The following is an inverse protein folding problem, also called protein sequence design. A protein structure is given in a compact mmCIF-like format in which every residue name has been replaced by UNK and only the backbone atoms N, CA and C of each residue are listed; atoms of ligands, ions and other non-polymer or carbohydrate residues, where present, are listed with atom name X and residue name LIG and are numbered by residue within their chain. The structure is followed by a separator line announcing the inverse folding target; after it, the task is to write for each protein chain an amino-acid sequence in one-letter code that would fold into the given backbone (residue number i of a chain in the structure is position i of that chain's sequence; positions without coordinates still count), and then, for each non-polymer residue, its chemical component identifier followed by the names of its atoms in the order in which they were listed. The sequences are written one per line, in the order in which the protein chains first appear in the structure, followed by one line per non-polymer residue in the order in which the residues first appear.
data_IF_411922557844
#
_entry.id   IF_411922557844
#
_cell.length_a   1.000
_cell.length_b   1.000
_cell.length_c   1.000
_cell.angle_alpha   90.00
_cell.angle_beta   90.00
_cell.angle_gamma   90.00
#
_symmetry.space_group_name_H-M   'P 1'
#
loop_
_entity.id
_entity.type
_entity.pdbx_description
1 polymer ?
#
# COMPACT_ATOMS: atom_id res chain seq x y z
N UNK A 1 -38.81 -18.13 -40.09
CA UNK A 1 -37.27 -18.08 -40.07
C UNK A 1 -37.46 -18.42 -38.10
N UNK A 2 -36.11 -19.80 -38.45
CA UNK A 2 -35.91 -20.36 -37.02
C UNK A 2 -35.17 -19.77 -36.58
N UNK A 3 -35.17 -19.35 -35.22
CA UNK A 3 -34.26 -18.64 -34.44
C UNK A 3 -33.22 -19.57 -33.93
N UNK A 4 -31.70 -19.16 -34.58
CA UNK A 4 -30.60 -19.71 -34.42
C UNK A 4 -30.26 -19.83 -33.02
N UNK A 5 -30.36 -21.13 -32.24
CA UNK A 5 -30.39 -21.10 -30.68
C UNK A 5 -28.46 -21.09 -30.42
N UNK A 6 -28.12 -20.09 -30.13
CA UNK A 6 -26.56 -19.74 -29.86
C UNK A 6 -26.42 -21.04 -29.03
N UNK A 7 -25.64 -21.93 -30.07
CA UNK A 7 -24.94 -23.29 -29.49
C UNK A 7 -23.59 -22.55 -28.33
N UNK A 8 -24.20 -22.44 -27.14
CA UNK A 8 -23.45 -22.43 -26.37
C UNK A 8 -22.20 -23.59 -26.02
N UNK A 9 -21.66 -23.89 -26.60
CA UNK A 9 -20.48 -25.83 -26.09
C UNK A 9 -19.60 -25.73 -25.04
N UNK A 10 -19.46 -26.73 -24.96
CA UNK A 10 -18.68 -26.98 -23.15
C UNK A 10 -17.38 -26.52 -23.91
N UNK A 11 -16.63 -26.60 -24.67
CA UNK A 11 -15.84 -26.33 -25.54
C UNK A 11 -15.47 -24.63 -25.33
N UNK A 12 -16.41 -23.59 -25.02
CA UNK A 12 -16.49 -22.24 -25.28
C UNK A 12 -15.86 -22.04 -23.70
N UNK A 13 -15.91 -22.60 -22.54
CA UNK A 13 -15.41 -22.97 -21.20
C UNK A 13 -14.09 -23.47 -20.76
N UNK A 14 -13.69 -24.38 -21.71
CA UNK A 14 -12.19 -24.55 -21.96
C UNK A 14 -11.29 -23.40 -21.31
N UNK A 15 -10.62 -24.12 -20.70
CA UNK A 15 -9.00 -23.07 -20.08
C UNK A 15 -7.93 -23.82 -20.99
N UNK A 16 -7.29 -23.10 -21.43
CA UNK A 16 -5.97 -23.71 -22.00
C UNK A 16 -5.23 -23.22 -20.79
N UNK A 17 -3.62 -23.94 -20.52
CA UNK A 17 -2.73 -23.24 -19.76
C UNK A 17 -3.59 -22.78 -18.71
N UNK A 18 -4.13 -23.65 -17.71
CA UNK A 18 -5.34 -23.33 -16.67
C UNK A 18 -6.13 -21.94 -16.48
N UNK A 19 -5.14 -20.76 -17.06
CA UNK A 19 -5.53 -19.34 -16.97
C UNK A 19 -6.34 -18.39 -18.19
N UNK A 20 -6.42 -19.31 -19.41
CA UNK A 20 -6.42 -19.05 -20.90
C UNK A 20 -8.11 -19.36 -20.83
N UNK A 21 -9.23 -18.76 -20.84
CA UNK A 21 -10.33 -18.91 -21.42
C UNK A 21 -10.45 -17.93 -22.59
N UNK A 22 -11.93 -18.56 -23.15
CA UNK A 22 -12.05 -17.83 -24.44
C UNK A 22 -12.32 -16.20 -24.00
N UNK A 23 -12.76 -16.42 -23.11
CA UNK A 23 -13.06 -14.71 -22.69
C UNK A 23 -12.05 -13.99 -22.58
N UNK A 24 -11.03 -14.26 -21.78
CA UNK A 24 -9.52 -13.40 -21.79
C UNK A 24 -9.05 -13.47 -22.68
N UNK A 25 -8.76 -14.45 -23.70
CA UNK A 25 -8.22 -14.61 -24.84
C UNK A 25 -8.95 -13.44 -25.51
N UNK A 26 -10.31 -13.22 -25.62
CA UNK A 26 -10.80 -12.40 -26.62
C UNK A 26 -9.93 -10.83 -25.83
N UNK A 27 -10.20 -10.61 -24.70
CA UNK A 27 -9.35 -9.73 -24.27
C UNK A 27 -7.90 -9.21 -24.67
N UNK A 28 -7.04 -10.34 -24.74
CA UNK A 28 -5.95 -10.34 -24.77
C UNK A 28 -5.71 -9.65 -26.67
N UNK A 29 -6.73 -10.73 -27.18
CA UNK A 29 -7.06 -10.22 -28.95
C UNK A 29 -7.28 -8.55 -28.98
N UNK A 30 -7.93 -8.10 -28.38
CA UNK A 30 -8.32 -6.40 -28.11
C UNK A 30 -7.33 -5.75 -27.87
N UNK A 31 -6.26 -6.19 -27.40
CA UNK A 31 -5.12 -5.32 -27.00
C UNK A 31 -3.97 -5.05 -27.83
N UNK A 32 -3.72 -6.34 -28.30
CA UNK A 32 -2.96 -6.77 -29.61
C UNK A 32 -3.61 -5.79 -30.58
N UNK A 33 -4.89 -5.86 -31.09
CA UNK A 33 -5.70 -4.70 -31.94
C UNK A 33 -5.21 -3.59 -31.83
N UNK A 34 -5.62 -2.89 -30.46
CA UNK A 34 -5.02 -1.61 -30.01
C UNK A 34 -3.91 -1.31 -30.04
N UNK A 35 -2.70 -2.25 -30.45
CA UNK A 35 -1.09 -2.33 -30.68
C UNK A 35 -0.86 -1.65 -29.39
N UNK A 36 -1.10 -1.98 -28.44
CA UNK A 36 -0.91 -1.98 -26.65
C UNK A 36 0.68 -2.95 -26.57
N UNK A 37 0.51 -4.14 -27.45
CA UNK A 37 1.63 -4.98 -27.12
C UNK A 37 1.33 -5.73 -29.02
N UNK A 38 2.54 -6.18 -28.95
CA UNK A 38 2.47 -7.11 -31.16
C UNK A 38 2.76 -8.61 -31.01
N UNK A 39 3.61 -9.06 -29.62
CA UNK A 39 3.96 -9.94 -29.30
C UNK A 39 3.70 -10.84 -28.55
N UNK A 40 3.31 -12.10 -27.90
CA UNK A 40 2.65 -12.68 -26.96
C UNK A 40 3.93 -13.63 -26.71
N UNK A 41 5.06 -13.72 -25.55
CA UNK A 41 6.41 -14.81 -25.55
C UNK A 41 6.58 -15.73 -24.64
N UNK A 42 5.40 -16.63 -24.81
CA UNK A 42 5.39 -17.74 -23.71
C UNK A 42 5.04 -17.71 -22.38
N UNK A 43 5.22 -18.32 -21.41
CA UNK A 43 4.14 -18.23 -20.26
C UNK A 43 6.03 -18.13 -18.97
N UNK A 44 5.85 -17.17 -18.46
CA UNK A 44 6.94 -16.65 -17.52
C UNK A 44 6.56 -17.47 -16.17
N UNK A 45 5.85 -17.66 -15.86
CA UNK A 45 5.32 -18.30 -13.97
C UNK A 45 3.83 -18.50 -14.69
N UNK A 46 3.66 -19.79 -14.21
CA UNK A 46 2.17 -20.45 -13.65
C UNK A 46 2.15 -20.77 -12.34
N UNK A 47 1.20 -19.25 -11.31
CA UNK A 47 1.13 -19.50 -10.27
C UNK A 47 -0.53 -20.38 -10.02
N UNK A 48 -0.88 -20.33 -8.77
CA UNK A 48 -1.94 -20.83 -8.08
C UNK A 48 -3.17 -19.75 -8.16
N UNK A 49 -2.79 -18.69 -8.62
CA UNK A 49 -4.03 -17.75 -9.18
C UNK A 49 -4.05 -16.79 -10.35
N UNK A 50 -2.84 -16.74 -10.86
CA UNK A 50 -2.21 -16.34 -11.79
C UNK A 50 -1.53 -16.66 -13.10
N UNK A 51 -1.48 -16.55 -14.37
CA UNK A 51 -0.56 -16.65 -15.04
C UNK A 51 0.16 -15.33 -15.22
N UNK A 52 1.88 -15.55 -15.60
CA UNK A 52 2.33 -14.44 -16.18
C UNK A 52 2.55 -15.05 -17.11
N UNK A 53 2.42 -14.01 -18.34
CA UNK A 53 3.23 -14.07 -20.01
C UNK A 53 4.16 -12.82 -20.18
N UNK A 54 5.26 -13.14 -20.96
CA UNK A 54 5.81 -11.98 -21.44
C UNK A 54 5.54 -11.50 -22.30
N UNK A 55 5.33 -10.04 -23.06
CA UNK A 55 4.90 -9.80 -24.03
C UNK A 55 5.69 -8.21 -24.27
N UNK A 56 6.16 -8.08 -26.00
CA UNK A 56 6.71 -6.83 -26.47
C UNK A 56 6.00 -6.29 -27.54
N UNK A 57 6.15 -4.86 -26.97
CA UNK A 57 5.59 -3.98 -27.60
C UNK A 57 6.30 -3.33 -29.56
N UNK A 58 5.55 -2.88 -30.21
CA UNK A 58 6.19 -3.05 -31.52
C UNK A 58 7.29 -2.09 -31.12
N UNK A 59 7.87 -1.07 -30.29
CA UNK A 59 9.32 -1.00 -30.09
C UNK A 59 10.19 -1.89 -28.96
N UNK A 60 9.97 -3.03 -29.31
CA UNK A 60 11.21 -4.50 -28.69
C UNK A 60 10.80 -3.90 -27.00
N UNK A 61 9.68 -3.01 -26.16
CA UNK A 61 9.82 -2.88 -25.18
C UNK A 61 9.12 -4.46 -24.41
N UNK A 62 10.05 -4.41 -23.28
CA UNK A 62 9.22 -5.72 -22.43
C UNK A 62 8.30 -5.54 -21.66
N UNK A 63 7.09 -6.28 -21.48
CA UNK A 63 6.09 -6.12 -20.26
C UNK A 63 5.67 -7.62 -19.79
N UNK A 64 4.79 -7.56 -19.05
CA UNK A 64 4.49 -8.38 -18.38
C UNK A 64 2.62 -8.52 -18.56
N UNK A 65 2.35 -9.40 -18.74
CA UNK A 65 0.51 -9.67 -18.59
C UNK A 65 0.50 -10.81 -17.49
N UNK A 66 -0.13 -10.61 -16.06
CA UNK A 66 -0.67 -11.33 -15.53
C UNK A 66 -2.40 -11.50 -15.64
N UNK A 67 -2.58 -12.96 -16.06
CA UNK A 67 -3.83 -13.21 -16.72
C UNK A 67 -4.30 -13.84 -15.45
N UNK A 68 -5.30 -13.49 -14.62
CA UNK A 68 -5.95 -14.21 -12.95
C UNK A 68 -6.65 -15.26 -13.53
N UNK A 69 -6.53 -16.67 -12.77
CA UNK A 69 -7.66 -17.52 -13.28
C UNK A 69 -8.78 -17.30 -12.78
N UNK A 70 -10.12 -17.95 -13.71
CA UNK A 70 -11.85 -17.61 -13.10
C UNK A 70 -12.04 -19.24 -12.73
N UNK A 71 -11.76 -20.11 -13.42
CA UNK A 71 -12.16 -21.28 -13.80
C UNK A 71 -11.87 -22.60 -12.92
N UNK A 72 -10.92 -22.05 -12.50
CA UNK A 72 -9.97 -23.25 -11.30
C UNK A 72 -9.68 -22.59 -10.03
N UNK A 73 -10.40 -22.48 -8.94
CA UNK A 73 -9.77 -21.58 -7.76
C UNK A 73 -9.62 -23.06 -6.70
N UNK A 74 -8.47 -22.96 -6.63
CA UNK A 74 -8.11 -23.86 -5.49
C UNK A 74 -8.06 -23.37 -4.41
N UNK A 75 -8.11 -22.26 -3.96
CA UNK A 75 -8.08 -21.63 -2.52
C UNK A 75 -9.57 -21.31 -2.08
N UNK A 76 -9.85 -22.07 -0.88
CA UNK A 76 -11.34 -22.09 -0.17
C UNK A 76 -10.97 -21.23 1.22
N UNK A 77 -10.09 -20.05 1.14
CA UNK A 77 -9.80 -19.38 2.69
C UNK A 77 -9.57 -17.95 2.38
N UNK A 78 -10.75 -17.53 1.14
CA UNK A 78 -10.59 -15.93 0.67
C UNK A 78 -11.36 -15.34 1.42
N UNK A 79 -12.14 -15.54 2.09
CA UNK A 79 -13.03 -13.63 2.94
C UNK A 79 -12.44 -13.46 3.84
N UNK A 80 -11.02 -13.92 4.70
CA UNK A 80 -9.57 -13.58 5.60
C UNK A 80 -9.17 -11.85 4.67
N UNK A 81 -8.78 -12.56 3.44
CA UNK A 81 -8.64 -11.21 2.80
C UNK A 81 -9.04 -10.15 2.46
N UNK A 82 -10.26 -10.26 2.34
CA UNK A 82 -11.65 -9.46 1.86
C UNK A 82 -12.12 -8.64 3.10
N UNK A 83 -12.77 -9.69 4.03
CA UNK A 83 -13.24 -9.11 5.67
C UNK A 83 -12.63 -8.17 5.86
N UNK A 84 -13.02 -6.71 6.01
CA UNK A 84 -12.38 -5.72 6.33
C UNK A 84 -12.06 -4.52 5.46
N UNK A 85 -11.79 -4.58 4.07
CA UNK A 85 -11.56 -4.01 2.95
C UNK A 85 -13.02 -2.87 2.16
N UNK A 86 -13.14 -1.74 2.78
CA UNK A 86 -13.81 -1.10 2.90
C UNK A 86 -14.84 -0.80 0.99
N UNK A 87 -13.52 -1.26 0.09
CA UNK A 87 -13.68 -1.38 -1.28
C UNK A 87 -14.93 -2.90 -1.71
N UNK A 88 -14.72 -3.65 -1.03
CA UNK A 88 -14.89 -4.90 -1.35
C UNK A 88 -16.06 -5.55 -0.59
N UNK A 89 -16.97 -4.69 0.48
CA UNK A 89 -17.77 -4.61 1.58
C UNK A 89 -19.66 -4.98 0.83
N UNK A 90 -19.48 -4.35 -0.60
CA UNK A 90 -20.59 -4.78 -0.80
C UNK A 90 -20.72 -5.40 -2.09
N UNK A 91 -21.33 -6.86 -1.92
CA UNK A 91 -21.15 -7.16 -3.50
C UNK A 91 -20.91 -8.13 -3.80
N UNK A 92 -19.81 -8.51 -2.51
CA UNK A 92 -18.85 -10.13 -2.56
C UNK A 92 -19.79 -10.84 -2.69
N UNK A 93 -20.80 -11.74 -1.61
CA UNK A 93 -21.17 -12.26 -1.20
C UNK A 93 -22.41 -13.40 -2.34
N UNK A 94 -22.60 -12.60 -3.24
CA UNK A 94 -23.32 -12.54 -4.78
C UNK A 94 -23.12 -12.22 -5.99
N UNK A 95 -21.26 -12.50 -5.80
CA UNK A 95 -20.47 -12.23 -6.97
C UNK A 95 -20.39 -13.70 -8.32
N UNK A 96 -20.42 -13.25 -9.43
CA UNK A 96 -20.15 -14.50 -10.42
C UNK A 96 -18.35 -14.74 -9.91
N UNK A 97 -17.22 -16.22 -9.97
CA UNK A 97 -16.33 -15.86 -9.78
C UNK A 97 -15.45 -14.87 -11.03
N UNK A 98 -15.77 -14.88 -12.03
CA UNK A 98 -15.33 -14.02 -12.90
C UNK A 98 -15.29 -12.15 -11.95
N UNK A 99 -16.82 -11.98 -11.81
CA UNK A 99 -16.49 -10.65 -10.90
C UNK A 99 -15.83 -10.11 -10.20
N UNK A 100 -15.59 -11.63 -9.21
CA UNK A 100 -14.82 -11.79 -8.09
C UNK A 100 -13.30 -11.76 -8.00
N UNK A 101 -12.75 -12.30 -9.57
CA UNK A 101 -11.50 -11.94 -9.73
C UNK A 101 -11.18 -11.22 -10.89
N UNK A 102 -12.12 -10.10 -11.08
CA UNK A 102 -12.27 -8.48 -11.47
C UNK A 102 -11.78 -7.92 -10.42
N UNK A 103 -12.73 -8.12 -9.10
CA UNK A 103 -12.27 -7.25 -8.16
C UNK A 103 -10.93 -7.30 -7.46
N UNK A 104 -10.32 -8.41 -7.55
CA UNK A 104 -8.90 -8.96 -7.18
C UNK A 104 -8.06 -8.49 -8.32
N UNK A 105 -8.31 -8.22 -9.22
CA UNK A 105 -7.01 -7.61 -10.38
C UNK A 105 -7.16 -6.09 -10.08
N UNK A 106 -8.42 -5.96 -10.16
CA UNK A 106 -8.79 -3.92 -9.72
C UNK A 106 -7.99 -3.38 -8.43
N UNK A 107 -7.85 -4.67 -7.43
CA UNK A 107 -7.17 -4.59 -6.06
C UNK A 107 -5.70 -4.47 -6.48
N UNK A 108 -5.09 -5.53 -7.25
CA UNK A 108 -3.94 -5.52 -7.58
C UNK A 108 -3.23 -3.97 -7.98
N UNK A 109 -4.07 -3.56 -8.85
CA UNK A 109 -4.09 -2.66 -9.77
C UNK A 109 -3.70 -1.45 -8.96
N UNK A 110 -4.69 -1.25 -8.16
CA UNK A 110 -4.70 0.07 -7.50
C UNK A 110 -3.55 -0.24 -6.34
N UNK A 111 -3.20 -1.09 -5.57
CA UNK A 111 -2.25 -1.58 -4.82
C UNK A 111 -1.11 -1.40 -5.70
N UNK A 112 -0.53 -1.70 -6.75
CA UNK A 112 0.79 -1.05 -7.64
C UNK A 112 0.49 0.19 -7.78
N UNK A 113 -0.32 0.71 -8.19
CA UNK A 113 -0.36 2.01 -8.35
C UNK A 113 0.06 3.18 -6.95
N UNK A 114 -0.69 2.57 -5.89
CA UNK A 114 0.11 3.17 -4.70
C UNK A 114 1.64 3.31 -4.54
N UNK A 115 1.83 2.20 -4.56
CA UNK A 115 3.38 1.87 -4.14
C UNK A 115 4.10 2.36 -5.22
N UNK A 116 3.79 2.23 -6.51
CA UNK A 116 4.34 3.41 -7.57
C UNK A 116 4.28 5.13 -7.05
N UNK A 117 3.31 5.37 -6.80
CA UNK A 117 3.11 6.73 -6.40
C UNK A 117 3.78 6.95 -5.01
N UNK A 118 4.69 6.14 -4.42
CA UNK A 118 5.70 6.67 -3.07
C UNK A 118 6.57 7.02 -3.85
N UNK A 119 7.28 6.79 -5.12
CA UNK A 119 8.29 6.53 -5.53
C UNK A 119 9.43 6.26 -4.49
N UNK A 120 8.89 5.49 -3.69
CA UNK A 120 10.43 4.74 -2.93
C UNK A 120 10.79 3.47 -3.21
N UNK A 121 9.29 2.71 -3.40
CA UNK A 121 9.61 1.26 -3.57
C UNK A 121 9.40 0.74 -4.76
N UNK A 122 9.93 -0.40 -5.21
CA UNK A 122 10.44 -0.49 -6.68
C UNK A 122 9.69 -2.11 -6.60
N UNK A 123 8.69 -1.38 -7.86
CA UNK A 123 7.65 -2.66 -8.03
C UNK A 123 7.34 -2.22 -9.32
N UNK A 124 6.78 -3.50 -10.35
CA UNK A 124 5.78 -3.38 -11.47
C UNK A 124 4.76 -1.92 -11.75
N UNK A 125 5.42 -1.39 -12.59
CA UNK A 125 4.48 -0.49 -12.61
C UNK A 125 3.07 -0.71 -13.47
N UNK A 126 1.78 -0.90 -12.74
CA UNK A 126 0.80 -1.08 -13.59
C UNK A 126 0.34 -0.13 -14.58
N UNK A 127 -0.22 -0.70 -16.11
CA UNK A 127 -0.14 0.10 -16.90
C UNK A 127 -1.40 -0.12 -17.13
N UNK A 128 -2.47 -0.79 -17.60
CA UNK A 128 -3.60 -1.07 -18.14
C UNK A 128 -4.12 -2.68 -17.76
N UNK A 129 -5.10 -2.30 -16.89
CA UNK A 129 -6.27 -3.36 -16.27
C UNK A 129 -7.88 -3.40 -17.20
N UNK A 130 -7.98 -4.76 -17.54
CA UNK A 130 -9.07 -4.38 -18.34
C UNK A 130 -9.71 -6.46 -17.92
N UNK A 131 -10.85 -6.56 -16.84
CA UNK A 131 -11.29 -7.39 -16.85
C UNK A 131 -10.54 -8.14 -15.49
N UNK A 132 -9.73 -9.76 -16.00
CA UNK A 132 -9.13 -10.25 -15.00
C UNK A 132 -7.76 -10.41 -15.84
N UNK A 133 -7.55 -9.11 -17.05
CA UNK A 133 -5.74 -9.28 -17.83
C UNK A 133 -5.45 -7.70 -16.87
N UNK A 134 -4.37 -8.09 -16.33
CA UNK A 134 -3.27 -6.84 -15.85
C UNK A 134 -2.06 -7.00 -16.76
N UNK A 135 -1.58 -5.63 -17.37
CA UNK A 135 -0.51 -5.31 -18.14
C UNK A 135 0.47 -4.37 -16.95
N UNK A 136 1.41 -4.69 -16.91
CA UNK A 136 2.16 -3.87 -16.38
C UNK A 136 4.26 -4.06 -16.82
N UNK A 137 5.01 -3.22 -16.21
CA UNK A 137 6.29 -3.34 -16.58
C UNK A 137 7.25 -4.62 -16.32
N UNK A 138 7.62 -4.98 -16.99
CA UNK A 138 8.52 -6.10 -16.71
C UNK A 138 9.70 -6.31 -15.96
N UNK A 139 9.79 -7.13 -15.17
CA UNK A 139 11.16 -6.75 -13.99
C UNK A 139 12.05 -8.00 -14.37
N UNK A 140 12.91 -7.79 -15.35
CA UNK A 140 14.02 -8.38 -15.97
C UNK A 140 14.94 -7.93 -17.09
N UNK A 141 15.58 -8.35 -17.67
CA UNK A 141 16.63 -8.28 -18.97
C UNK A 141 16.84 -9.10 -19.77
N UNK A 142 16.31 -8.28 -20.90
CA UNK A 142 16.52 -8.87 -22.24
C UNK A 142 15.37 -10.15 -22.39
N UNK A 143 13.94 -9.85 -21.93
CA UNK A 143 13.56 -11.06 -21.92
C UNK A 143 13.53 -12.27 -21.20
N UNK A 144 14.22 -11.96 -20.26
CA UNK A 144 14.35 -12.86 -18.92
C UNK A 144 14.09 -12.71 -17.60
N UNK A 145 13.42 -13.12 -17.05
CA UNK A 145 12.42 -12.33 -16.07
C UNK A 145 13.85 -12.55 -13.95
N UNK A 146 13.47 -11.69 -13.72
CA UNK A 146 14.63 -11.30 -12.74
C UNK A 146 14.17 -12.79 -11.84
N UNK A 147 15.23 -12.83 -11.13
CA UNK A 147 14.76 -14.30 -10.47
C UNK A 147 13.96 -14.33 -8.93
N UNK A 148 13.89 -15.04 -8.40
CA UNK A 148 12.99 -14.71 -6.65
C UNK A 148 14.58 -14.93 -5.89
N UNK A 149 14.02 -14.25 -4.99
CA UNK A 149 15.54 -13.87 -4.05
C UNK A 149 15.56 -15.32 -3.46
N UNK A 150 14.87 -16.22 -3.37
CA UNK A 150 14.67 -17.72 -3.00
C UNK A 150 16.20 -18.37 -3.62
N UNK A 151 15.88 -17.94 -4.89
CA UNK A 151 16.61 -18.95 -6.04
C UNK A 151 18.25 -18.12 -6.04
N UNK A 152 18.15 -16.85 -5.84
CA UNK A 152 19.57 -16.39 -5.89
C UNK A 152 20.18 -16.85 -4.90
N UNK A 153 20.39 -17.29 -3.55
CA UNK A 153 20.42 -18.37 -2.46
C UNK A 153 20.55 -19.47 -3.16
N UNK A 154 20.25 -20.24 -4.19
CA UNK A 154 21.01 -21.33 -4.35
C UNK A 154 21.88 -21.47 -5.95
N UNK A 155 22.00 -20.54 -6.42
CA UNK A 155 22.63 -20.14 -7.49
C UNK A 155 23.98 -19.56 -6.62
N UNK A 156 24.79 -20.26 -6.25
CA UNK A 156 26.04 -19.33 -5.68
C UNK A 156 27.26 -19.50 -6.72
N UNK A 157 27.03 -20.21 -7.35
CA UNK A 157 28.39 -20.13 -8.94
C UNK A 157 28.11 -19.20 -10.15
N UNK A 158 26.73 -19.02 -10.66
CA UNK A 158 26.46 -17.84 -11.68
C UNK A 158 26.50 -16.84 -11.58
N UNK A 159 26.06 -16.20 -10.14
CA UNK A 159 26.30 -14.94 -10.53
C UNK A 159 27.50 -14.28 -10.20
N UNK A 160 27.95 -13.06 -10.98
CA UNK A 160 29.31 -12.64 -11.80
C UNK A 160 29.84 -11.61 -9.74
N UNK A 161 29.12 -11.58 -8.68
CA UNK A 161 28.96 -10.69 -7.89
C UNK A 161 27.78 -11.48 -6.89
N UNK A 162 28.46 -11.95 -5.76
CA UNK A 162 27.58 -12.14 -4.18
C UNK A 162 26.27 -11.12 -4.03
N UNK A 163 25.33 -11.35 -3.73
CA UNK A 163 24.32 -10.62 -3.04
C UNK A 163 24.62 -9.75 -1.87
N UNK A 164 25.27 -8.62 -1.45
CA UNK A 164 25.31 -7.88 -0.20
C UNK A 164 23.73 -7.97 0.46
N UNK A 165 23.47 -9.19 1.18
CA UNK A 165 22.67 -9.80 1.90
C UNK A 165 22.18 -8.63 3.00
N UNK A 166 23.06 -8.34 3.21
CA UNK A 166 23.36 -6.98 4.59
C UNK A 166 21.94 -5.60 4.41
N UNK A 167 23.19 -4.98 3.06
CA UNK A 167 22.22 -4.12 2.37
C UNK A 167 20.87 -4.37 1.27
N UNK A 168 20.56 -5.52 1.17
CA UNK A 168 19.13 -5.88 0.85
C UNK A 168 18.12 -6.17 1.48
N UNK A 169 18.30 -6.45 3.11
CA UNK A 169 17.96 -6.39 4.20
C UNK A 169 17.69 -5.17 4.68
N UNK A 170 18.36 -3.90 4.69
CA UNK A 170 18.39 -2.84 4.81
C UNK A 170 17.37 -2.05 4.03
N UNK A 171 17.75 -2.46 2.42
CA UNK A 171 16.22 -2.17 1.85
C UNK A 171 14.62 -2.44 1.77
N UNK A 172 14.80 -3.69 2.27
CA UNK A 172 13.53 -4.38 2.58
C UNK A 172 13.01 -4.42 3.38
N UNK A 173 13.48 -3.87 4.69
CA UNK A 173 12.91 -3.49 5.64
C UNK A 173 12.14 -1.80 5.67
N UNK A 174 13.01 -0.87 5.43
CA UNK A 174 12.63 0.38 4.37
C UNK A 174 11.34 0.04 4.24
N UNK A 175 11.37 -0.41 2.18
CA UNK A 175 10.51 -0.53 2.37
C UNK A 175 8.77 -1.00 2.32
N UNK A 176 9.31 -2.23 3.42
CA UNK A 176 8.19 -2.69 4.54
C UNK A 176 7.70 -1.34 5.42
N UNK A 177 8.50 -0.15 5.81
CA UNK A 177 7.74 0.77 6.36
C UNK A 177 6.85 2.28 5.85
N UNK A 178 7.88 2.55 4.24
CA UNK A 178 7.15 2.89 2.72
C UNK A 178 5.75 2.58 2.87
N UNK A 179 5.59 0.94 2.29
CA UNK A 179 4.65 0.45 2.61
C UNK A 179 3.00 0.74 3.55
N UNK A 180 3.98 0.63 5.05
CA UNK A 180 2.97 0.57 5.64
C UNK A 180 2.23 2.45 5.86
N UNK A 181 3.41 3.27 6.39
CA UNK A 181 3.53 4.57 6.13
C UNK A 181 2.99 5.18 5.36
N UNK A 182 3.41 5.35 3.97
CA UNK A 182 3.15 5.77 2.95
C UNK A 182 1.85 5.27 2.19
N UNK A 183 2.11 4.31 1.58
CA UNK A 183 1.33 3.37 1.00
C UNK A 183 0.28 3.34 1.53
N UNK A 184 -0.24 3.26 3.22
CA UNK A 184 -1.13 2.47 3.94
C UNK A 184 -1.71 1.52 3.65
N UNK A 185 -0.67 0.36 3.28
CA UNK A 185 -0.45 -1.06 3.28
C UNK A 185 0.03 -1.99 3.70
N UNK A 186 0.10 -2.77 3.81
CA UNK A 186 0.19 -4.37 4.76
C UNK A 186 0.24 -5.19 3.46
N UNK A 187 1.17 -6.17 3.00
CA UNK A 187 1.52 -7.02 2.12
C UNK A 187 0.97 -8.32 2.57
N UNK A 188 0.47 -8.77 3.43
CA UNK A 188 -0.45 -9.91 4.12
C UNK A 188 0.43 -11.29 3.24
N UNK A 189 1.46 -11.12 2.65
CA UNK A 189 1.80 -12.37 2.03
C UNK A 189 3.63 -12.12 1.60
N UNK A 190 4.25 -11.13 2.31
CA UNK A 190 5.38 -10.85 1.98
C UNK A 190 6.57 -12.04 2.63
N UNK A 191 7.21 -12.71 1.72
CA UNK A 191 8.48 -13.98 1.79
C UNK A 191 9.29 -13.27 0.59
N UNK A 192 10.77 -14.55 0.84
CA UNK A 192 11.47 -14.71 -0.31
C UNK A 192 11.15 -15.03 -1.54
N UNK A 193 9.74 -15.73 -1.65
CA UNK A 193 8.91 -15.95 -2.97
C UNK A 193 8.35 -14.91 -3.78
N UNK A 194 7.84 -13.47 -3.08
CA UNK A 194 7.38 -12.58 -3.43
C UNK A 194 8.31 -11.02 -3.76
N UNK A 195 9.87 -11.49 -3.44
CA UNK A 195 10.98 -10.47 -3.93
C UNK A 195 11.31 -10.69 -5.14
N UNK A 196 11.74 -10.05 -6.04
CA UNK A 196 12.45 -10.86 -7.30
C UNK A 196 13.97 -9.60 -6.97
N UNK A 197 15.19 -10.68 -7.50
CA UNK A 197 16.66 -9.40 -7.35
C UNK A 197 16.89 -9.50 -8.71
N UNK A 198 17.17 -7.79 -9.26
CA UNK A 198 17.51 -7.29 -10.58
C UNK A 198 18.71 -5.96 -10.02
N UNK A 199 20.12 -6.26 -10.45
CA UNK A 199 21.05 -5.21 -10.10
C UNK A 199 20.89 -4.76 -8.79
N UNK A 200 20.93 -5.51 -7.89
CA UNK A 200 21.70 -5.36 -6.42
C UNK A 200 20.54 -4.95 -5.91
N UNK A 201 19.18 -4.73 -6.50
CA UNK A 201 17.96 -4.28 -6.07
C UNK A 201 17.17 -5.37 -5.99
N UNK A 202 15.96 -4.92 -4.87
CA UNK A 202 14.78 -5.87 -4.51
C UNK A 202 14.01 -5.16 -5.07
N UNK A 203 13.02 -5.75 -6.16
CA UNK A 203 11.73 -5.49 -6.54
C UNK A 203 10.34 -6.28 -5.86
N UNK A 204 9.29 -5.81 -5.06
CA UNK A 204 8.28 -6.31 -4.66
C UNK A 204 6.88 -6.45 -5.69
N UNK A 205 6.49 -7.80 -5.67
CA UNK A 205 5.52 -8.42 -6.40
C UNK A 205 4.45 -8.63 -5.33
N UNK A 206 3.41 -8.85 -6.68
CA UNK A 206 2.21 -9.85 -5.91
C UNK A 206 1.39 -9.64 -4.65
N UNK A 207 0.96 -8.02 -4.73
CA UNK A 207 0.44 -7.17 -3.89
C UNK A 207 -1.23 -7.48 -3.83
N UNK A 208 -1.58 -8.43 -4.29
CA UNK A 208 -3.16 -8.86 -4.75
C UNK A 208 -3.99 -9.21 -3.27
N UNK A 209 -2.97 -9.88 -2.24
CA UNK A 209 -3.19 -10.00 -1.07
C UNK A 209 -3.39 -8.66 -0.26
N UNK A 210 -2.69 -7.69 -0.40
CA UNK A 210 -2.14 -6.90 0.39
C UNK A 210 -3.45 -5.94 1.18
N UNK A 211 -3.19 -5.82 1.79
CA UNK A 211 -4.50 -5.30 2.75
C UNK A 211 -4.33 -3.78 3.05
N UNK A 212 -5.66 -3.21 3.38
CA UNK A 212 -5.15 -1.58 4.03
C UNK A 212 -5.04 -1.40 5.04
N UNK A 213 -4.02 -0.80 5.83
CA UNK A 213 -3.47 -0.52 6.73
C UNK A 213 -4.63 -0.72 8.34
N UNK A 214 -5.91 -0.32 7.71
CA UNK A 214 -6.71 0.24 8.52
C UNK A 214 -7.73 -1.57 9.08
N UNK A 215 -7.44 -1.92 7.97
CA UNK A 215 -8.01 -3.64 8.19
C UNK A 215 -7.86 -4.16 10.03
N UNK A 216 -8.41 -5.03 10.34
CA UNK A 216 -8.43 -5.37 11.67
C UNK A 216 -7.29 -6.71 12.21
N UNK A 217 -6.82 -7.28 11.06
CA UNK A 217 -6.34 -8.10 11.18
C UNK A 217 -4.87 -7.55 10.26
N UNK A 218 -4.62 -6.63 9.74
CA UNK A 218 -3.37 -5.86 9.11
C UNK A 218 -2.11 -5.97 9.98
N UNK A 219 -2.18 -5.94 11.68
CA UNK A 219 -1.34 -6.16 12.46
C UNK A 219 -0.78 -7.51 12.73
N UNK A 220 -1.31 -8.47 12.45
CA UNK A 220 -1.38 -10.21 12.63
C UNK A 220 -0.30 -10.24 10.77
N UNK A 221 -1.09 -9.83 10.05
CA UNK A 221 -0.68 -9.90 8.84
C UNK A 221 1.52 -9.28 8.73
N UNK A 222 1.17 -7.80 9.42
CA UNK A 222 2.46 -7.37 9.27
C UNK A 222 3.57 -7.90 10.81
N UNK A 223 3.40 -8.37 11.26
CA UNK A 223 3.87 -9.43 11.97
C UNK A 223 4.19 -10.70 11.17
N UNK A 224 3.53 -11.18 10.73
CA UNK A 224 3.69 -12.46 9.74
C UNK A 224 5.07 -12.11 8.69
N UNK A 225 4.09 -10.77 7.99
CA UNK A 225 5.72 -10.60 6.79
C UNK A 225 6.85 -10.05 7.42
N UNK A 226 6.95 -9.77 8.38
CA UNK A 226 8.39 -9.15 9.41
C UNK A 226 8.77 -10.22 9.93
N UNK A 227 8.17 -11.49 10.47
CA UNK A 227 8.73 -12.79 10.60
C UNK A 227 9.26 -13.80 9.50
N UNK A 228 8.59 -13.64 8.87
CA UNK A 228 9.54 -14.37 7.07
C UNK A 228 10.43 -13.83 6.61
N UNK A 229 10.18 -12.05 6.55
CA UNK A 229 11.83 -11.70 6.23
C UNK A 229 12.72 -11.70 7.18
N UNK A 230 12.68 -11.67 8.38
CA UNK A 230 13.88 -11.94 9.37
C UNK A 230 14.60 -13.08 9.27
N UNK A 231 13.59 -14.30 9.13
CA UNK A 231 14.11 -15.60 8.83
C UNK A 231 14.49 -16.41 7.89
N UNK A 232 14.14 -15.63 7.07
CA UNK A 232 14.84 -15.50 5.36
C UNK A 232 16.29 -14.80 5.38
N UNK A 233 16.31 -13.52 5.68
CA UNK A 233 17.86 -12.74 5.84
C UNK A 233 18.72 -13.46 7.16
N UNK A 234 18.26 -14.22 8.36
CA UNK A 234 18.81 -14.84 9.24
C UNK A 234 19.79 -16.21 8.45
N UNK A 235 18.71 -16.88 7.28
CA UNK A 235 19.74 -17.55 7.13
C UNK A 235 20.83 -17.58 6.40
N UNK A 236 20.88 -16.38 5.74
CA UNK A 236 22.00 -16.18 4.80
C UNK A 236 23.16 -15.00 5.61
N UNK A 237 22.87 -15.51 7.17
CA UNK A 237 24.07 -14.74 7.81
C UNK A 237 23.64 -13.27 8.44
N UNK A 238 22.89 -12.77 8.01
CA UNK A 238 22.64 -11.29 8.30
C UNK A 238 22.03 -11.52 9.87
N UNK A 239 22.62 -10.51 10.71
CA UNK A 239 22.48 -9.99 11.97
C UNK A 239 21.08 -8.98 11.81
N UNK A 240 20.07 -9.93 12.22
CA UNK A 240 18.87 -8.92 11.73
C UNK A 240 18.07 -8.16 12.70
N UNK A 241 17.08 -7.04 13.08
CA UNK A 241 16.43 -7.00 14.06
C UNK A 241 15.92 -8.04 14.74
N UNK A 242 15.48 -8.09 15.82
CA UNK A 242 14.68 -8.85 16.65
C UNK A 242 12.84 -8.48 15.71
N UNK A 243 12.15 -9.51 16.07
CA UNK A 243 10.44 -8.96 15.24
C UNK A 243 9.72 -7.92 15.59
N UNK A 244 9.92 -7.34 17.23
CA UNK A 244 9.40 -6.17 18.16
C UNK A 244 10.39 -5.21 17.44
N UNK A 245 11.54 -5.23 17.57
CA UNK A 245 11.87 -3.50 16.57
C UNK A 245 11.79 -3.88 14.92
N UNK A 246 11.52 -4.64 14.35
CA UNK A 246 11.34 -4.48 13.08
C UNK A 246 9.55 -3.73 13.27
N UNK A 247 8.73 -4.53 13.86
CA UNK A 247 7.15 -4.20 14.00
C UNK A 247 7.17 -2.46 14.44
N UNK A 248 8.31 -2.68 15.74
CA UNK A 248 8.08 -1.28 16.16
C UNK A 248 8.67 -0.37 14.97
N UNK A 249 9.56 -0.41 14.22
CA UNK A 249 10.50 0.26 13.45
C UNK A 249 9.33 0.78 12.04
N UNK A 250 8.18 -0.44 11.95
CA UNK A 250 7.66 -0.26 10.93
C UNK A 250 6.40 0.66 11.08
N UNK A 251 5.71 0.47 12.63
CA UNK A 251 4.66 1.51 12.80
C UNK A 251 4.54 2.59 13.41
N UNK A 252 5.82 2.61 14.14
CA UNK A 252 6.40 4.02 14.61
C UNK A 252 5.71 5.33 14.29
N UNK A 253 4.46 5.86 14.38
CA UNK A 253 4.47 7.06 13.84
C UNK A 253 5.50 8.56 14.35
N UNK A 254 6.10 8.75 15.63
CA UNK A 254 6.91 9.55 16.12
C UNK A 254 8.26 9.20 15.21
N UNK A 255 8.93 8.40 14.79
CA UNK A 255 9.97 8.18 13.94
C UNK A 255 9.92 8.66 12.65
N UNK A 256 11.14 9.45 12.04
CA UNK A 256 10.84 10.49 10.53
C UNK A 256 10.54 9.55 9.78
N UNK A 257 9.65 10.62 8.98
CA UNK A 257 9.16 10.32 7.49
C UNK A 257 9.80 8.74 7.12
N UNK A 258 9.51 7.97 6.42
CA UNK A 258 10.24 7.30 5.00
C UNK A 258 10.79 8.00 4.24
N UNK A 259 10.58 8.89 3.55
CA UNK A 259 11.07 9.70 2.76
C UNK A 259 12.52 10.77 3.45
N UNK A 260 12.41 11.14 4.57
CA UNK A 260 13.46 11.97 5.69
C UNK A 260 14.90 10.68 5.32
N UNK A 261 16.24 11.48 5.13
CA UNK A 261 17.16 11.15 5.05
C UNK A 261 17.63 10.87 6.96
N UNK A 262 16.61 11.31 7.80
CA UNK A 262 16.67 10.86 9.44
C UNK A 262 16.59 9.35 9.41
N UNK A 263 15.41 9.40 8.46
CA UNK A 263 14.85 7.64 8.60
C UNK A 263 16.00 6.74 8.64
N UNK A 264 17.12 6.93 7.28
CA UNK A 264 18.08 5.83 7.31
C UNK A 264 19.38 5.83 8.44
N UNK A 265 19.19 6.88 9.32
CA UNK A 265 19.92 7.16 10.48
C UNK A 265 19.93 6.64 11.15
N UNK A 266 18.52 6.31 11.69
CA UNK A 266 17.58 5.78 12.18
C UNK A 266 17.78 4.24 12.47
N UNK A 267 17.62 4.14 11.00
CA UNK A 267 17.99 2.57 10.54
C UNK A 267 19.35 1.81 11.13
N UNK A 268 19.97 2.60 10.57
CA UNK A 268 21.48 2.50 10.61
C UNK A 268 22.12 1.90 12.19
N UNK A 269 21.75 2.97 13.19
CA UNK A 269 21.34 2.93 14.45
C UNK A 269 21.38 1.59 14.98
N UNK A 270 19.76 1.10 14.15
CA UNK A 270 18.99 -0.26 15.20
C UNK A 270 19.88 -1.15 14.47
N UNK A 271 20.55 -1.20 13.40
CA UNK A 271 21.20 -2.41 12.84
C UNK A 271 22.42 -2.77 13.23
N UNK A 272 23.06 -1.37 13.25
CA UNK A 272 24.35 -1.10 14.11
C UNK A 272 23.91 -2.01 15.87
N UNK A 273 23.14 -2.02 16.36
CA UNK A 273 23.07 -2.37 18.12
C UNK A 273 22.39 -4.31 17.68
N UNK A 274 22.13 -4.34 16.60
CA UNK A 274 21.60 -5.64 16.28
C UNK A 274 23.06 -6.53 15.82
N UNK A 275 23.59 -6.14 15.22
CA UNK A 275 25.25 -6.17 14.43
C UNK A 275 25.99 -6.46 15.97
N UNK A 276 25.94 -5.63 16.57
CA UNK A 276 26.49 -6.35 18.05
C UNK A 276 26.21 -7.04 19.28
N UNK A 277 24.83 -7.39 18.85
CA UNK A 277 24.13 -8.57 19.92
C UNK A 277 23.98 -9.80 18.64
N UNK A 278 24.52 -10.00 17.62
CA UNK A 278 24.85 -10.68 17.11
C UNK A 278 23.65 -11.96 17.20
N UNK A 279 23.45 -13.17 16.16
CA UNK A 279 22.43 -14.25 16.06
C UNK A 279 22.30 -14.94 17.20
N UNK A 280 21.43 -15.13 18.12
CA UNK A 280 21.27 -15.76 19.05
C UNK A 280 19.78 -16.81 19.35
N UNK A 281 19.89 -18.13 20.24
CA UNK A 281 18.53 -18.83 19.80
C UNK A 281 17.60 -17.95 21.13
N UNK A 282 17.89 -17.32 21.90
CA UNK A 282 17.07 -16.44 23.04
C UNK A 282 16.14 -15.40 21.85
N UNK A 283 16.64 -14.73 20.71
CA UNK A 283 16.02 -14.57 19.95
C UNK A 283 15.25 -14.91 19.12
N UNK A 284 14.68 -16.03 18.71
CA UNK A 284 14.33 -16.93 18.11
C UNK A 284 12.76 -17.16 19.14
N UNK A 285 12.94 -17.96 20.18
CA UNK A 285 12.18 -18.08 21.30
C UNK A 285 11.42 -16.49 21.60
N UNK A 286 11.89 -15.38 21.62
CA UNK A 286 11.57 -13.94 21.87
C UNK A 286 10.29 -13.69 20.61
N UNK A 287 10.85 -13.82 19.89
CA UNK A 287 10.23 -13.66 18.57
C UNK A 287 9.05 -14.23 17.69
N UNK A 288 9.38 -15.96 18.26
CA UNK A 288 7.68 -17.06 18.28
C UNK A 288 7.42 -16.25 19.74
N UNK A 289 7.08 -15.98 20.78
CA UNK A 289 6.53 -15.33 21.93
C UNK A 289 6.13 -14.24 21.25
N UNK A 290 6.53 -13.68 20.33
CA UNK A 290 5.56 -12.01 19.85
C UNK A 290 5.16 -11.86 18.82
N UNK A 291 4.89 -13.55 18.11
CA UNK A 291 4.40 -13.69 17.05
C UNK A 291 2.58 -13.82 17.49
N UNK A 292 2.16 -14.12 18.55
CA UNK A 292 1.38 -14.93 18.94
C UNK A 292 0.06 -14.09 19.70
N UNK A 293 1.01 -12.72 20.06
CA UNK A 293 0.31 -11.66 20.81
C UNK A 293 -0.64 -11.12 20.32
N UNK A 294 -1.82 -10.79 20.89
CA UNK A 294 -2.94 -10.15 20.52
C UNK A 294 -2.66 -8.75 20.68
N UNK A 295 -2.21 -7.72 19.57
CA UNK A 295 -1.82 -5.79 19.60
C UNK A 295 -3.42 -5.71 19.29
N UNK A 296 -4.03 -4.82 20.11
CA UNK A 296 -5.33 -4.37 19.65
C UNK A 296 -4.48 -2.75 18.57
N UNK A 297 -5.66 -2.49 17.61
CA UNK A 297 -5.03 -1.20 17.16
C UNK A 297 -5.46 -0.24 17.60
N UNK A 298 -6.19 0.28 17.78
CA UNK A 298 -6.91 1.40 18.27
C UNK A 298 -7.66 1.55 19.65
N UNK A 299 -7.33 2.56 20.51
CA UNK A 299 -7.44 2.39 22.11
C UNK A 299 -8.78 2.84 22.13
N UNK A 300 -9.60 2.98 21.05
CA UNK A 300 -11.05 3.25 21.48
C UNK A 300 -11.51 1.43 21.82
N UNK A 301 -10.93 0.58 21.54
CA UNK A 301 -11.66 -1.28 21.83
C UNK A 301 -10.51 -0.98 23.49
N UNK A 302 -11.64 0.05 24.14
CA UNK A 302 -11.59 0.91 25.40
C UNK A 302 -11.24 -0.41 26.33
N UNK A 303 -10.92 -1.87 26.55
CA UNK A 303 -11.17 -2.31 27.82
C UNK A 303 -9.55 -2.63 28.38
N UNK A 304 -8.70 -2.59 27.61
CA UNK A 304 -6.91 -2.94 28.32
C UNK A 304 -5.98 -1.81 28.74
N UNK A 305 -6.62 -0.72 28.11
CA UNK A 305 -5.48 0.58 28.45
C UNK A 305 -5.77 0.94 29.78
N UNK A 306 -6.77 1.36 30.47
CA UNK A 306 -7.25 1.58 31.56
C UNK A 306 -6.27 0.63 32.87
N UNK A 307 -6.62 -0.78 32.44
CA UNK A 307 -6.09 -1.92 33.43
C UNK A 307 -4.77 -1.89 33.21
N UNK A 308 -4.28 -1.48 31.94
CA UNK A 308 -2.88 -2.07 32.13
C UNK A 308 -1.73 -0.66 32.47
N UNK A 309 -2.44 0.41 32.37
CA UNK A 309 -1.75 1.61 32.99
C UNK A 309 -2.10 1.79 34.60
N UNK A 310 -3.11 0.87 35.28
CA UNK A 310 -3.27 0.73 36.97
C UNK A 310 -2.30 -0.12 37.13
N UNK A 311 -1.82 -1.30 36.12
CA UNK A 311 -1.03 -2.13 36.40
C UNK A 311 0.58 -1.92 36.09
N UNK A 312 0.63 -0.99 35.50
CA UNK A 312 1.82 -0.08 35.62
C UNK A 312 2.37 0.16 36.52
N UNK A 313 1.57 1.52 37.28
CA UNK A 313 1.46 2.05 38.39
C UNK A 313 1.61 1.05 39.66
N UNK A 314 0.63 -0.14 39.73
CA UNK A 314 1.01 -0.90 41.08
C UNK A 314 2.21 -1.62 40.44
N UNK A 315 3.42 -1.73 39.50
CA UNK A 315 4.48 -2.51 39.20
C UNK A 315 4.46 -3.74 38.94
N UNK A 316 3.02 -3.91 38.69
CA UNK A 316 2.29 -5.92 38.19
C UNK A 316 3.14 -5.92 36.65
N UNK A 317 3.05 -4.81 35.85
CA UNK A 317 3.34 -4.74 34.40
C UNK A 317 4.83 -3.89 34.09
N UNK A 318 5.65 -4.56 33.31
CA UNK A 318 6.81 -3.94 33.05
C UNK A 318 6.61 -2.89 31.35
N UNK A 319 7.47 -1.47 31.74
CA UNK A 319 6.99 -0.80 30.45
C UNK A 319 7.34 -2.22 28.75
N UNK A 320 7.85 -3.03 28.82
CA UNK A 320 8.17 -3.66 28.15
C UNK A 320 6.95 -4.13 27.57
N UNK A 321 5.81 -4.85 28.27
CA UNK A 321 5.10 -5.65 27.88
C UNK A 321 3.76 -4.87 27.49
N UNK A 322 3.85 -3.79 27.31
CA UNK A 322 2.57 -2.76 26.38
C UNK A 322 3.30 -2.83 25.37
N UNK A 323 2.72 -3.35 23.81
CA UNK A 323 2.93 -3.54 22.46
C UNK A 323 2.28 -2.36 22.16
N UNK A 324 1.17 -1.75 22.38
CA UNK A 324 0.28 -1.01 21.59
C UNK A 324 0.81 0.26 21.81
N UNK A 325 1.96 0.45 22.42
CA UNK A 325 2.24 2.16 22.94
C UNK A 325 3.04 2.57 21.55
N UNK A 326 3.39 1.61 21.06
CA UNK A 326 4.71 1.82 20.10
C UNK A 326 3.53 2.20 18.32
N UNK A 327 2.33 1.35 18.93
CA UNK A 327 1.26 1.75 17.15
C UNK A 327 0.90 3.09 17.68
N UNK A 328 0.50 3.64 18.94
CA UNK A 328 0.09 4.88 19.48
C UNK A 328 0.62 6.07 19.40
N UNK A 329 2.35 5.77 19.41
CA UNK A 329 3.37 6.83 19.52
C UNK A 329 3.02 7.48 21.12
N UNK A 330 2.58 6.47 21.42
CA UNK A 330 2.65 6.65 23.28
C UNK A 330 3.95 6.50 23.89
N UNK A 331 4.54 7.47 24.75
CA UNK A 331 5.40 7.05 25.67
C UNK A 331 5.00 5.45 26.48
N UNK A 332 6.47 4.93 26.75
CA UNK A 332 6.18 3.84 27.42
C UNK A 332 5.32 3.56 28.64
N UNK A 333 5.22 4.68 29.50
CA UNK A 333 5.07 5.05 30.77
C UNK A 333 3.61 5.26 30.70
N UNK A 334 2.75 5.35 29.24
CA UNK A 334 1.52 5.91 28.83
C UNK A 334 0.87 7.32 29.31
N UNK A 335 1.98 8.31 29.73
CA UNK A 335 1.39 9.50 30.23
C UNK A 335 1.57 10.67 29.14
N UNK A 336 1.53 9.84 28.07
CA UNK A 336 1.67 10.99 26.84
C UNK A 336 1.87 10.51 25.27
N UNK A 337 2.15 11.19 24.22
CA UNK A 337 2.58 11.61 23.06
C UNK A 337 4.08 11.49 22.95
N UNK A 338 4.82 10.45 22.55
CA UNK A 338 6.65 10.66 22.25
C UNK A 338 7.05 11.86 21.09
N UNK A 339 7.28 13.17 21.81
CA UNK A 339 7.29 14.50 21.17
C UNK A 339 8.56 14.10 20.20
N UNK A 340 10.00 13.94 21.01
CA UNK A 340 10.85 13.45 20.15
C UNK A 340 11.46 12.02 20.27
N UNK A 341 11.86 11.23 19.15
CA UNK A 341 12.18 9.91 19.39
C UNK A 341 13.48 9.86 19.99
N UNK A 342 13.55 8.64 20.60
CA UNK A 342 14.88 8.19 21.76
C UNK A 342 15.66 8.30 20.99
N UNK A 343 16.27 7.84 19.98
CA UNK A 343 16.98 7.63 19.29
C UNK A 343 17.77 8.51 19.30
N UNK A 344 17.74 9.88 19.18
CA UNK A 344 18.37 11.08 19.37
C UNK A 344 18.82 11.51 20.14
N UNK A 345 19.77 10.93 21.00
CA UNK A 345 20.36 11.19 22.42
C UNK A 345 21.85 11.03 22.00
N UNK A 346 22.71 12.29 21.38
CA UNK A 346 23.74 13.04 21.45
C UNK A 346 24.25 13.64 20.39
N UNK A 347 24.14 14.80 20.39
CA UNK A 347 25.05 16.10 20.04
C UNK A 347 24.44 16.89 20.83
N UNK A 348 25.60 17.48 22.18
CA UNK A 348 24.99 18.55 22.88
C UNK A 348 26.19 19.84 22.13
N UNK A 349 25.06 20.56 21.93
CA UNK A 349 25.53 21.79 21.26
C UNK A 349 25.12 22.67 22.54
N UNK A 350 25.64 23.22 23.98
CA UNK A 350 25.07 24.00 25.16
C UNK A 350 24.25 25.15 24.29
N UNK A 351 23.48 26.08 24.82
CA UNK A 351 23.22 27.53 25.09
C UNK A 351 22.26 27.72 26.51
N UNK A 352 22.38 27.93 27.20
CA UNK A 352 21.74 28.50 28.15
C UNK A 352 20.84 29.40 28.55
N UNK A 353 19.74 29.05 29.25
CA UNK A 353 19.13 30.15 30.06
C UNK A 353 17.87 30.89 29.31
N UNK A 354 16.53 31.71 29.89
CA UNK A 354 15.83 30.99 31.01
C UNK A 354 14.65 31.29 30.77
N UNK A 355 13.62 30.96 31.48
CA UNK A 355 12.09 31.04 31.16
C UNK A 355 11.22 32.77 31.59
N UNK A 356 10.33 32.29 30.37
CA UNK A 356 9.62 33.68 31.00
C UNK A 356 7.74 33.66 30.50
N UNK A 357 7.40 33.42 31.71
CA UNK A 357 5.49 33.03 31.54
C UNK A 357 5.20 34.64 31.37
N UNK A 358 4.40 34.80 30.41
CA UNK A 358 3.27 35.70 30.76
C UNK A 358 2.00 35.41 29.84
N UNK A 359 0.83 35.49 30.13
CA UNK A 359 -0.62 35.27 29.76
C UNK A 359 -0.51 36.29 28.85
N UNK A 360 -1.81 35.99 27.66
CA UNK A 360 -2.80 37.36 26.99
C UNK A 360 -3.01 37.69 25.84
N UNK A 361 -3.86 37.50 25.54
CA UNK A 361 -4.56 38.70 24.41
C UNK A 361 -4.51 38.06 23.37
N UNK A 362 -5.20 37.46 22.56
CA UNK A 362 -5.94 38.19 21.17
C UNK A 362 -6.11 39.84 20.86
N UNK A 363 -5.01 40.23 19.81
CA UNK A 363 -5.82 40.97 19.02
C UNK A 363 -5.15 41.63 17.58
N UNK A 364 -6.08 41.01 16.44
CA UNK A 364 -6.42 41.32 15.08
C UNK A 364 -6.02 42.91 14.63
N UNK A 365 -4.74 42.96 13.85
CA UNK A 365 -5.00 43.42 12.65
C UNK A 365 -3.81 43.24 11.47
N UNK A 366 -4.85 43.09 10.28
CA UNK A 366 -4.28 43.38 8.86
C UNK A 366 -3.49 44.48 8.68
N UNK A 367 -2.31 44.53 7.80
CA UNK A 367 -1.85 45.43 7.04
C UNK A 367 -1.45 45.16 5.78
N UNK A 368 -2.20 45.60 4.38
CA UNK A 368 -2.63 45.05 3.10
C UNK A 368 -1.24 45.83 2.60
N UNK A 369 -0.35 45.03 1.81
CA UNK A 369 0.27 45.01 0.58
C UNK A 369 -0.11 44.78 -0.46
N UNK A 370 -0.61 45.37 -1.57
CA UNK A 370 -0.68 44.83 -2.82
C UNK A 370 0.38 44.89 -4.14
N UNK A 371 0.01 43.35 -4.64
CA UNK A 371 0.88 43.85 -5.88
C UNK A 371 0.03 42.26 -6.71
N UNK A 372 -0.10 42.90 -7.87
CA UNK A 372 -0.74 42.63 -8.95
C UNK A 372 -0.47 41.25 -9.69
N UNK A 373 -0.90 39.87 -10.15
CA UNK A 373 -0.47 39.68 -11.48
C UNK A 373 -1.85 38.34 -11.08
N UNK A 374 -2.88 37.81 -12.42
CA UNK A 374 -3.33 37.12 -12.86
C UNK A 374 -3.47 35.68 -12.43
N UNK A 375 -4.75 34.97 -11.84
CA UNK A 375 -4.84 33.85 -11.64
C UNK A 375 -5.95 33.50 -11.71
N UNK A 376 -6.97 32.52 -12.59
CA UNK A 376 -7.99 32.71 -12.18
C UNK A 376 -9.04 31.81 -11.51
N UNK A 377 -9.64 32.96 -10.10
CA UNK A 377 -9.75 32.48 -9.08
C UNK A 377 -11.28 31.68 -9.62
N UNK A 378 -11.00 30.40 -8.82
CA UNK A 378 -12.41 29.70 -8.91
C UNK A 378 -13.34 30.82 -7.63
N UNK A 379 -14.35 31.28 -8.16
CA UNK A 379 -15.32 31.59 -7.07
C UNK A 379 -15.63 31.45 -5.69
N UNK A 380 -15.44 31.42 -4.88
CA UNK A 380 -15.88 30.93 -3.13
C UNK A 380 -16.83 31.10 -2.85
N UNK A 381 -17.52 30.09 -2.99
CA UNK A 381 -19.29 29.43 -2.41
C UNK A 381 -19.10 30.36 -1.18
N UNK A 382 -19.03 30.69 -0.34
CA UNK A 382 -18.60 31.00 1.33
C UNK A 382 -19.41 32.13 1.14
N UNK A 383 -20.25 32.59 1.73
CA UNK A 383 -21.22 34.02 2.44
C UNK A 383 -20.00 34.66 2.99
N UNK A 384 -20.13 35.76 2.79
CA UNK A 384 -19.53 36.84 3.98
C UNK A 384 -20.10 36.98 5.02
N UNK A 385 -19.61 37.03 6.12
CA UNK A 385 -19.83 36.90 7.92
C UNK A 385 -20.70 38.28 7.73
N UNK A 386 -20.25 38.87 7.24
CA UNK A 386 -20.99 40.57 8.25
C UNK A 386 -21.07 41.25 6.76
N UNK A 387 -22.41 40.61 5.60
CA UNK A 387 -23.50 40.99 4.75
C UNK A 387 -24.35 42.46 5.57
N UNK A 388 -24.26 43.80 4.80
CA UNK A 388 -25.61 44.70 5.12
C UNK A 388 -26.05 44.25 4.54
N UNK A 389 -27.95 44.34 4.75
CA UNK A 389 -29.00 43.65 4.38
C UNK A 389 -29.45 44.06 2.90
N UNK A 390 -28.76 45.07 2.22
CA UNK A 390 -28.88 45.60 1.19
C UNK A 390 -27.74 45.07 0.02
N UNK A 391 -26.59 44.85 0.41
CA UNK A 391 -25.87 43.50 -0.26
C UNK A 391 -26.10 42.46 -0.19
N UNK A 392 -27.17 41.88 0.82
CA UNK A 392 -27.57 40.72 0.61
C UNK A 392 -29.07 40.58 -0.50
N UNK A 393 -29.59 41.16 -0.86
CA UNK A 393 -30.64 41.80 -1.49
C UNK A 393 -30.06 42.01 -3.23
N UNK A 394 -28.87 42.66 -3.59
CA UNK A 394 -28.43 42.94 -4.64
C UNK A 394 -27.67 41.59 -5.17
N UNK A 395 -26.71 40.74 -4.00
CA UNK A 395 -26.35 39.41 -4.54
C UNK A 395 -27.49 38.43 -5.15
N UNK A 396 -28.84 38.28 -4.24
CA UNK A 396 -29.70 37.40 -4.11
C UNK A 396 -30.33 37.78 -6.12
N UNK A 397 -30.40 39.38 -6.00
CA UNK A 397 -30.72 39.57 -7.33
C UNK A 397 -30.14 39.49 -8.45
N UNK A 398 -28.80 39.81 -8.35
CA UNK A 398 -27.48 39.17 -9.20
C UNK A 398 -27.56 37.64 -10.05
N UNK A 399 -27.43 36.53 -8.44
CA UNK A 399 -27.99 35.06 -8.31
C UNK A 399 -29.12 34.82 -9.16
N UNK A 400 -29.97 35.48 -9.18
CA UNK A 400 -31.64 35.58 -9.66
C UNK A 400 -30.92 35.22 -11.22
N UNK A 401 -30.51 36.58 -11.74
CA UNK A 401 -30.67 37.13 -13.37
C UNK A 401 -29.42 35.93 -13.86
N UNK A 402 -28.19 35.95 -13.37
CA UNK A 402 -27.16 34.89 -13.38
C UNK A 402 -28.29 33.46 -13.90
N UNK A 403 -29.19 32.94 -12.96
CA UNK A 403 -29.98 31.67 -13.24
C UNK A 403 -30.90 32.10 -14.83
N UNK A 404 -31.14 32.93 -14.76
CA UNK A 404 -32.05 33.17 -15.38
C UNK A 404 -31.62 33.63 -16.67
N UNK A 405 -30.66 33.78 -17.09
CA UNK A 405 -29.42 33.62 -18.12
C UNK A 405 -29.36 32.51 -18.71
N UNK A 406 -28.83 31.38 -17.81
CA UNK A 406 -28.39 30.16 -17.73
C UNK A 406 -29.34 28.86 -18.21
N UNK A 407 -30.61 29.42 -17.38
CA UNK A 407 -32.12 28.97 -18.26
C UNK A 407 -32.67 29.58 -19.36
N UNK A 408 -32.13 30.12 -20.03
CA UNK A 408 -32.07 30.81 -21.41
C UNK A 408 -31.55 29.85 -22.10
N UNK A 409 -30.19 28.96 -22.10
CA UNK A 409 -29.22 28.43 -22.63
C UNK A 409 -29.31 27.04 -22.40
N UNK A 410 -30.69 26.47 -21.32
CA UNK A 410 -30.55 25.21 -20.89
C UNK A 410 -30.95 24.10 -22.12
N UNK A 411 -30.73 22.83 -21.76
CA UNK A 411 -30.54 21.71 -22.59
C UNK A 411 -32.46 21.21 -22.61
N UNK A 412 -32.87 21.43 -23.75
CA UNK A 412 -34.64 21.26 -23.42
C UNK A 412 -35.19 20.29 -22.74
N UNK A 413 -35.91 19.85 -21.93
CA UNK A 413 -36.43 18.73 -21.05
C UNK A 413 -36.55 17.50 -21.91
N UNK A 414 -37.04 17.39 -23.00
CA UNK A 414 -37.49 16.63 -23.86
C UNK A 414 -36.35 15.53 -24.42
N UNK A 415 -35.20 16.35 -25.36
CA UNK A 415 -33.44 16.06 -25.24
C UNK A 415 -33.38 15.30 -24.25
N UNK A 416 -33.08 15.86 -22.68
CA UNK A 416 -32.89 15.32 -21.97
C UNK A 416 -33.41 14.14 -21.52
N UNK A 417 -34.65 13.50 -21.32
CA UNK A 417 -35.34 12.42 -20.85
C UNK A 417 -35.17 11.59 -22.54
N UNK A 418 -34.75 11.89 -23.74
CA UNK A 418 -34.80 11.14 -25.05
C UNK A 418 -33.40 10.63 -24.81
N UNK A 419 -32.50 11.24 -24.12
CA UNK A 419 -31.21 10.59 -23.98
C UNK A 419 -31.23 9.67 -22.74
N UNK A 420 -32.11 10.05 -21.62
CA UNK A 420 -31.88 8.75 -20.47
C UNK A 420 -32.52 7.44 -20.98
N UNK A 421 -33.85 7.76 -21.64
CA UNK A 421 -34.29 6.59 -22.19
C UNK A 421 -33.70 5.76 -23.62
N UNK A 422 -32.68 5.89 -24.18
CA UNK A 422 -31.48 4.92 -24.61
C UNK A 422 -30.85 4.40 -23.86
#
# INVERSE_FOLDING_TARGET
MKNEKQMKDKSDRATTDHALDRRSCSILFKMINQDIFSEVNGCISTGKEANIYHVKNKENVDFAIKVYMTSIMPFKSRDKYVKGDFRMRHGYSKSTSWKLVCKWSEKEYRNLLRINQSGLINAPKPLRLKGVVLLMTFVGKDGIPAPKLKDVCLQESDYKDTPDWSALYFHVIQDIRTLFQKCRLVHADLSEYNLLYLDGKVWMIDVSQAVEHESPQALEYLRTDCHNINKFFRKQGVSTLTLRELFEWVVNPSLPAPDDPLSEVCLTSLLREASLRGLNETIEKEDEAFRYVHIPRNLSVSYPFVRDFLKIQSGQLSHSDIYYAAITGLKPDLTGALVHPQLIKETEVKSDNEPLADNASLDLNKSSVSTSKGASKAKSIARPRDESPESRRNRKKAIKQEQAEKRKHKIPKYVKKRKIKK
#
